data_IF_944018517495
#
_entry.id   IF_944018517495
#
_cell.length_a   1.000
_cell.length_b   1.000
_cell.length_c   1.000
_cell.angle_alpha   90.00
_cell.angle_beta   90.00
_cell.angle_gamma   90.00
#
_symmetry.space_group_name_H-M   'P 1'
#
loop_
_entity.id
_entity.type
_entity.pdbx_description
1 polymer ?
#
# COMPACT_ATOMS: atom_id res chain seq x y z
N UNK A 1 -9.06 8.40 2.08
CA UNK A 1 -8.06 7.76 3.13
C UNK A 1 -7.76 7.75 4.01
N UNK A 2 -7.71 7.48 5.16
CA UNK A 2 -8.35 7.84 6.96
C UNK A 2 -6.52 6.92 7.17
N UNK A 3 -5.90 7.77 8.44
CA UNK A 3 -4.55 7.51 9.06
C UNK A 3 -4.78 6.27 9.91
N UNK A 4 -5.27 5.45 9.25
CA UNK A 4 -5.87 3.68 9.87
C UNK A 4 -4.45 2.66 8.95
N UNK A 5 -3.91 1.60 9.67
CA UNK A 5 -3.55 0.57 9.23
C UNK A 5 -4.15 -0.02 8.60
N UNK A 6 -3.82 -0.71 6.84
CA UNK A 6 -4.20 -1.15 6.43
C UNK A 6 -4.78 -2.52 6.78
N UNK A 7 -3.69 -3.24 7.63
CA UNK A 7 -3.86 -4.81 7.67
C UNK A 7 -4.80 -4.88 9.08
N UNK A 8 -5.45 -6.05 9.73
CA UNK A 8 -5.70 -6.29 10.91
C UNK A 8 -4.99 -7.64 11.46
N UNK A 9 -4.49 -8.27 10.74
CA UNK A 9 -3.50 -8.63 11.32
C UNK A 9 -2.05 -8.63 10.46
N UNK A 10 -0.94 -8.56 11.70
CA UNK A 10 0.12 -8.14 11.15
C UNK A 10 0.96 -8.82 9.46
N UNK A 11 1.25 -7.93 9.00
CA UNK A 11 1.90 -8.38 7.53
C UNK A 11 0.73 -9.06 6.43
N UNK A 12 -0.35 -9.14 6.94
CA UNK A 12 -1.74 -9.27 5.65
C UNK A 12 -2.20 -8.14 5.41
N UNK A 13 -1.33 -7.60 4.16
CA UNK A 13 -2.01 -6.07 3.55
C UNK A 13 -2.65 -6.59 2.23
N UNK A 14 -2.15 -7.52 1.92
CA UNK A 14 -2.73 -7.93 0.18
C UNK A 14 -4.03 -8.66 -0.19
N UNK A 15 -4.95 -8.53 -1.00
CA UNK A 15 -6.32 -8.95 -1.18
C UNK A 15 -5.61 -10.28 -1.64
N UNK A 16 -6.71 -11.25 -1.33
CA UNK A 16 -6.82 -12.71 -1.60
C UNK A 16 -6.00 -13.37 -3.13
N UNK A 17 -5.80 -12.06 -3.94
CA UNK A 17 -5.24 -12.65 -5.12
C UNK A 17 -3.67 -12.19 -5.12
N UNK A 18 -3.32 -11.61 -4.06
CA UNK A 18 -2.01 -10.57 -3.49
C UNK A 18 -1.34 -10.11 -5.05
N UNK A 19 -2.48 -9.23 -5.28
CA UNK A 19 -2.64 -8.20 -6.46
C UNK A 19 -2.42 -6.72 -5.88
N UNK A 20 -3.57 -6.13 -5.11
CA UNK A 20 -3.87 -5.09 -4.80
C UNK A 20 -3.56 -4.91 -3.38
N UNK A 21 -3.28 -4.13 -3.07
CA UNK A 21 -3.13 -3.47 -1.33
C UNK A 21 -4.52 -3.59 -0.66
N UNK A 22 -5.15 -3.99 0.38
CA UNK A 22 -6.27 -4.00 1.18
C UNK A 22 -6.66 -3.10 1.97
N UNK A 23 -7.54 -2.25 2.31
CA UNK A 23 -7.56 -1.70 3.47
C UNK A 23 -8.81 -2.47 4.25
N UNK A 24 -8.45 -3.78 4.91
CA UNK A 24 -9.53 -4.41 6.06
C UNK A 24 -10.33 -4.04 6.30
N UNK A 25 -10.31 -2.88 6.63
CA UNK A 25 -11.50 -2.03 7.68
C UNK A 25 -12.79 -1.72 6.39
N UNK A 26 -12.42 -1.10 5.21
CA UNK A 26 -13.83 -0.94 4.60
C UNK A 26 -13.28 -2.01 3.15
N UNK A 27 -12.59 -2.07 2.29
CA UNK A 27 -12.10 -3.11 1.19
C UNK A 27 -11.79 -2.07 0.41
N UNK A 28 -11.21 -0.88 0.92
CA UNK A 28 -10.66 -0.48 -0.72
C UNK A 28 -9.35 -1.34 -1.06
N UNK A 29 -9.27 -0.81 -2.45
CA UNK A 29 -8.16 -1.49 -3.06
C UNK A 29 -7.04 -0.74 -3.80
N UNK A 30 -5.71 -0.98 -3.38
CA UNK A 30 -4.59 0.22 -4.05
C UNK A 30 -3.61 -0.44 -4.67
N UNK A 31 -3.31 0.27 -6.05
CA UNK A 31 -2.16 -0.48 -6.74
C UNK A 31 -0.80 -0.62 -5.76
N UNK A 32 -0.35 -1.06 -5.09
CA UNK A 32 1.20 -1.06 -4.57
C UNK A 32 2.60 -0.18 -5.28
N UNK A 33 2.60 -0.63 -6.43
CA UNK A 33 3.30 -0.16 -7.42
C UNK A 33 3.68 1.85 -6.94
N UNK A 34 2.12 2.30 -7.12
CA UNK A 34 1.67 3.98 -7.38
C UNK A 34 0.93 4.17 -6.18
N UNK A 35 0.28 3.52 -5.04
CA UNK A 35 -0.39 3.53 -4.08
C UNK A 35 -2.03 4.31 -4.74
N UNK A 36 -2.22 4.31 -5.86
CA UNK A 36 -3.80 4.48 -6.71
C UNK A 36 -4.83 3.76 -6.08
N UNK A 37 -5.66 4.04 -5.57
CA UNK A 37 -6.84 3.33 -5.29
C UNK A 37 -7.87 3.19 -6.08
N UNK A 38 -7.97 2.07 -6.73
CA UNK A 38 -8.17 1.57 -7.57
C UNK A 38 -10.29 1.08 -7.57
N UNK A 39 -10.56 0.65 -5.99
CA UNK A 39 -11.80 0.38 -5.87
C UNK A 39 -11.99 0.91 -4.28
N UNK A 40 -13.24 0.78 -3.95
CA UNK A 40 -13.61 1.18 -2.70
C UNK A 40 -13.88 2.46 -2.26
N UNK A 41 -14.15 2.81 -1.16
CA UNK A 41 -14.49 4.71 -0.73
C UNK A 41 -13.70 5.59 -1.00
N UNK A 42 -12.55 5.44 -1.46
CA UNK A 42 -11.17 5.99 -1.58
C UNK A 42 -10.94 6.17 -2.80
N UNK A 43 -11.82 5.68 -3.98
CA UNK A 43 -11.08 5.57 -5.40
C UNK A 43 -11.07 6.26 -5.51
N UNK A 44 -9.57 6.93 -6.66
CA UNK A 44 -9.18 7.66 -7.08
C UNK A 44 -8.05 8.89 -6.03
N UNK A 45 -8.16 8.86 -5.38
CA UNK A 45 -7.30 8.88 -3.76
C UNK A 45 -5.89 7.88 -3.94
N UNK A 46 -4.72 8.29 -3.61
CA UNK A 46 -3.22 7.88 -3.28
C UNK A 46 -2.99 7.28 -1.98
N UNK A 47 -2.52 6.80 -1.73
CA UNK A 47 -1.42 6.73 -0.62
C UNK A 47 -0.06 7.15 -0.84
N UNK A 48 0.31 7.42 0.43
CA UNK A 48 2.39 7.85 -0.01
C UNK A 48 3.12 6.67 -0.38
N UNK A 49 3.63 7.05 -1.50
CA UNK A 49 4.99 5.72 -2.06
C UNK A 49 6.13 5.99 -1.30
N UNK A 50 6.39 5.32 -1.17
CA UNK A 50 7.98 4.82 -0.46
C UNK A 50 8.83 4.48 -1.39
N UNK A 51 10.44 5.37 -1.37
CA UNK A 51 11.03 5.04 -2.63
C UNK A 51 12.01 3.82 -1.82
N UNK A 52 11.91 2.60 -2.35
CA UNK A 52 13.05 1.80 -1.58
C UNK A 52 13.66 0.94 -2.83
N UNK A 53 14.46 0.11 -2.20
CA UNK A 53 15.51 -0.18 -3.24
C UNK A 53 16.28 -1.69 -2.66
N UNK A 54 16.23 -2.58 -2.98
CA UNK A 54 16.33 -3.84 -2.65
C UNK A 54 17.97 -4.14 -2.91
N UNK A 55 19.08 -4.70 -2.22
CA UNK A 55 20.18 -5.13 -2.40
C UNK A 55 20.81 -5.94 -1.19
N UNK A 56 21.20 -6.95 -1.79
CA UNK A 56 22.06 -8.11 -1.08
C UNK A 56 21.18 -8.88 0.21
N UNK A 57 20.13 -8.96 -0.53
CA UNK A 57 18.82 -9.20 0.29
C UNK A 57 18.51 -8.12 1.39
N UNK A 58 18.58 -7.35 1.80
CA UNK A 58 18.09 -6.26 2.08
C UNK A 58 17.18 -4.92 1.17
N UNK A 59 16.38 -4.88 2.05
CA UNK A 59 15.12 -3.53 1.81
C UNK A 59 15.72 -1.87 2.17
N UNK A 60 16.23 -1.04 1.26
CA UNK A 60 16.62 -0.08 1.46
C UNK A 60 15.72 1.17 1.46
N UNK A 61 15.48 1.97 2.25
CA UNK A 61 14.30 3.07 2.01
C UNK A 61 15.36 4.40 1.35
N UNK A 62 14.81 4.54 -0.02
CA UNK A 62 15.02 5.97 -0.65
C UNK A 62 15.02 7.15 0.17
N UNK A 63 16.05 8.32 -0.17
CA UNK A 63 15.64 9.23 0.07
C UNK A 63 14.22 10.07 -0.48
N UNK A 64 13.39 11.02 0.23
CA UNK A 64 12.40 11.15 -0.36
C UNK A 64 12.70 12.30 -1.32
N UNK A 65 12.34 13.01 -2.52
CA UNK A 65 12.73 13.93 -2.82
C UNK A 65 11.83 15.14 -2.49
N UNK A 66 12.85 15.95 -1.51
CA UNK A 66 12.43 17.40 -1.45
C UNK A 66 11.74 18.04 -2.11
#
# INVERSE_FOLDING_TARGET
HRDLELDWSPGEFFDADSRYLICATHGALYEPQTGLCVAGPCKGQALDTLVVTEYGGTVYLGKESE
#
